data_IF_649626584967
#
_entry.id   IF_649626584967
#
_cell.length_a   1.000
_cell.length_b   1.000
_cell.length_c   1.000
_cell.angle_alpha   90.00
_cell.angle_beta   90.00
_cell.angle_gamma   90.00
#
_symmetry.space_group_name_H-M   'P 1'
#
loop_
_entity.id
_entity.type
_entity.pdbx_description
1 polymer ?
#
# COMPACT_ATOMS: atom_id res chain seq x y z
N UNK A 1 22.60 -2.41 -16.74
CA UNK A 1 22.73 -1.25 -15.80
C UNK A 1 22.08 -1.13 -15.03
N UNK A 2 20.66 -1.26 -15.81
CA UNK A 2 19.12 -1.55 -15.02
C UNK A 2 18.91 -2.47 -14.05
N UNK A 3 19.80 -3.54 -14.34
CA UNK A 3 19.32 -4.30 -13.47
C UNK A 3 20.15 -3.64 -11.52
N UNK A 4 21.03 -2.90 -11.73
CA UNK A 4 21.66 -2.69 -10.35
C UNK A 4 20.67 -1.39 -9.47
N UNK A 5 20.09 -0.77 -10.46
CA UNK A 5 18.90 -0.25 -10.12
C UNK A 5 17.78 -1.01 -8.77
N UNK A 6 17.24 -1.79 -9.74
CA UNK A 6 16.16 -2.73 -9.64
C UNK A 6 16.69 -3.15 -8.45
N UNK A 7 17.75 -4.18 -8.14
CA UNK A 7 18.35 -4.74 -7.24
C UNK A 7 18.46 -3.88 -6.18
N UNK A 8 18.91 -2.39 -6.35
CA UNK A 8 18.85 -1.66 -5.09
C UNK A 8 17.56 -1.25 -4.21
N UNK A 9 16.72 -0.81 -5.38
CA UNK A 9 14.97 -0.92 -5.16
C UNK A 9 14.77 -2.26 -4.48
N UNK A 10 14.82 -3.26 -4.25
CA UNK A 10 14.51 -4.33 -3.77
C UNK A 10 15.02 -4.11 -2.47
N UNK A 11 16.59 -4.24 -2.43
CA UNK A 11 17.51 -4.12 -1.23
C UNK A 11 17.36 -3.05 -0.13
N UNK A 12 16.79 -2.19 -1.28
CA UNK A 12 16.33 -0.79 0.23
C UNK A 12 15.01 -1.63 0.54
N UNK A 13 14.33 -1.95 -0.24
CA UNK A 13 13.02 -2.33 0.65
C UNK A 13 12.43 -3.34 1.45
N UNK A 14 13.49 -4.42 1.04
CA UNK A 14 14.15 -5.26 2.31
C UNK A 14 14.72 -4.62 3.66
N UNK A 15 15.17 -3.58 3.50
CA UNK A 15 16.01 -2.94 4.58
C UNK A 15 15.04 -2.24 5.03
N UNK A 16 13.89 -1.71 4.27
CA UNK A 16 12.97 -0.96 5.25
C UNK A 16 11.80 -1.27 5.41
N UNK A 17 11.79 -3.24 5.10
CA UNK A 17 11.10 -4.03 6.24
C UNK A 17 12.01 -4.15 7.47
N UNK A 18 13.46 -4.40 7.76
CA UNK A 18 13.83 -4.52 8.92
C UNK A 18 13.90 -3.65 9.83
N UNK A 19 13.67 -1.87 9.34
CA UNK A 19 13.68 -0.91 10.49
C UNK A 19 12.50 -0.48 10.36
N UNK A 20 11.36 -1.05 10.17
CA UNK A 20 10.18 -0.39 10.48
C UNK A 20 9.38 0.30 9.40
N UNK A 21 8.78 1.22 9.23
CA UNK A 21 7.30 2.03 8.25
C UNK A 21 8.07 3.28 8.22
N UNK A 22 8.67 3.78 7.32
CA UNK A 22 9.11 4.98 6.85
C UNK A 22 7.51 6.04 6.75
N UNK A 23 6.80 6.75 8.10
CA UNK A 23 6.06 7.11 7.36
C UNK A 23 5.48 8.12 6.85
N UNK A 24 7.12 9.10 6.55
CA UNK A 24 7.29 9.82 5.77
C UNK A 24 7.32 10.14 3.97
N UNK A 25 7.08 8.49 3.51
CA UNK A 25 7.11 8.02 2.27
C UNK A 25 6.18 7.45 1.79
N UNK A 26 5.05 7.06 3.11
CA UNK A 26 3.74 6.54 2.65
C UNK A 26 3.56 7.82 1.73
N UNK A 27 2.78 6.83 0.57
CA UNK A 27 2.00 7.84 -0.39
C UNK A 27 0.96 7.16 -1.24
N UNK A 28 -0.08 7.80 -2.14
CA UNK A 28 -0.91 6.73 -2.88
C UNK A 28 -0.01 6.07 -4.18
N UNK A 29 1.05 6.11 -4.49
CA UNK A 29 1.88 5.32 -5.64
C UNK A 29 2.22 3.87 -4.81
N UNK A 30 2.98 4.13 -3.46
CA UNK A 30 3.56 2.83 -2.47
C UNK A 30 2.65 2.33 -1.76
N UNK A 31 1.51 2.88 -1.71
CA UNK A 31 0.57 2.70 -0.55
C UNK A 31 0.06 0.92 -0.63
N UNK A 32 0.00 0.32 -1.89
CA UNK A 32 -0.78 -0.76 -2.03
C UNK A 32 0.59 -1.93 -1.29
N UNK A 33 1.75 -1.68 -1.54
CA UNK A 33 2.83 -2.28 -0.84
C UNK A 33 2.95 -1.99 0.52
N UNK A 34 2.65 -0.97 0.64
CA UNK A 34 2.95 -0.69 2.98
C UNK A 34 2.08 -1.56 3.35
N UNK A 35 0.32 -1.77 3.00
CA UNK A 35 -0.95 -2.43 3.26
C UNK A 35 0.11 -3.87 2.76
N UNK A 36 0.64 -4.40 2.27
CA UNK A 36 0.76 -5.77 2.02
C UNK A 36 2.00 -6.09 2.96
N UNK A 37 2.62 -5.40 3.11
CA UNK A 37 3.83 -5.70 4.09
C UNK A 37 3.06 -5.49 5.72
N UNK A 38 2.40 -4.47 5.89
CA UNK A 38 1.75 -4.57 7.45
C UNK A 38 1.02 -5.58 7.46
N UNK A 39 0.09 -6.43 6.32
CA UNK A 39 -0.42 -7.30 6.41
C UNK A 39 0.22 -8.90 6.95
N UNK A 40 1.51 -8.87 5.99
CA UNK A 40 2.24 -9.90 6.46
C UNK A 40 2.75 -10.07 7.54
N UNK A 41 3.47 -8.65 7.93
CA UNK A 41 4.04 -8.89 9.43
C UNK A 41 3.85 -8.38 10.62
N UNK A 42 2.79 -7.76 10.28
CA UNK A 42 1.59 -7.16 11.55
C UNK A 42 0.01 -7.72 11.34
N UNK A 43 -0.28 -8.45 11.44
CA UNK A 43 -1.59 -9.03 10.76
C UNK A 43 -2.84 -8.48 11.25
N UNK A 44 -2.34 -8.19 12.81
CA UNK A 44 -3.06 -7.74 13.45
C UNK A 44 -3.88 -6.50 13.68
N UNK A 45 -2.40 -5.47 13.41
CA UNK A 45 -2.50 -3.97 13.00
C UNK A 45 -3.01 -4.18 11.40
N UNK A 46 -2.98 -4.77 10.72
CA UNK A 46 -3.58 -4.71 9.33
C UNK A 46 -5.23 -4.44 9.86
N UNK A 47 -5.87 -5.96 10.79
CA UNK A 47 -6.86 -6.13 10.74
C UNK A 47 -7.47 -5.01 11.72
N UNK A 48 -6.84 -4.38 12.63
CA UNK A 48 -7.26 -2.70 13.11
C UNK A 48 -7.38 -1.70 11.96
N UNK A 49 -6.63 -1.86 11.25
CA UNK A 49 -6.98 -0.83 9.99
C UNK A 49 -7.87 -1.33 9.19
N UNK A 50 -8.36 -2.07 8.61
CA UNK A 50 -9.99 -3.05 8.29
C UNK A 50 -10.94 -1.82 9.23
N UNK A 51 -10.79 -3.12 10.18
CA UNK A 51 -12.45 -2.53 11.52
C UNK A 51 -12.08 -0.82 11.17
N UNK A 52 -11.19 -0.34 11.51
CA UNK A 52 -11.53 1.03 12.17
C UNK A 52 -12.20 1.85 10.28
N UNK A 53 -11.33 1.37 9.31
CA UNK A 53 -11.83 1.89 8.16
C UNK A 53 -12.98 1.80 7.56
N UNK A 54 -13.62 0.49 8.20
CA UNK A 54 -15.30 -0.08 7.63
C UNK A 54 -15.83 0.79 8.80
N UNK A 55 -15.63 0.74 10.06
CA UNK A 55 -16.38 1.75 11.20
C UNK A 55 -16.79 3.10 10.27
N UNK A 56 -15.58 4.11 9.62
CA UNK A 56 -15.92 5.26 9.21
C UNK A 56 -16.40 5.26 7.97
N UNK A 57 -16.12 4.27 6.95
CA UNK A 57 -16.88 4.08 5.58
C UNK A 57 -18.13 2.48 5.92
N UNK A 58 -19.15 2.66 6.64
CA UNK A 58 -19.70 1.49 6.41
C UNK A 58 -20.01 0.73 5.13
N UNK A 59 -20.42 1.55 3.79
CA UNK A 59 -20.47 0.96 2.53
C UNK A 59 -19.42 0.44 2.16
N UNK A 60 -18.28 0.21 2.66
CA UNK A 60 -17.36 -0.94 2.79
C UNK A 60 -17.21 -2.06 3.52
N UNK A 61 -16.96 -3.31 2.91
CA UNK A 61 -17.56 -4.93 4.03
C UNK A 61 -15.41 -5.44 3.63
N UNK A 62 -14.76 -5.00 2.70
CA UNK A 62 -13.40 -5.95 2.87
C UNK A 62 -12.30 -5.02 2.32
N UNK A 63 -11.23 -4.82 2.80
CA UNK A 63 -9.85 -4.31 2.27
C UNK A 63 -8.92 -5.27 1.62
N UNK A 64 -8.88 -5.68 0.32
CA UNK A 64 -8.19 -6.68 -0.20
C UNK A 64 -6.66 -6.07 -0.57
N UNK A 65 -5.79 -6.93 -0.36
CA UNK A 65 -4.24 -6.11 -0.94
C UNK A 65 -4.06 -7.67 -1.77
N UNK A 66 -3.24 -7.35 -2.70
CA UNK A 66 -3.03 -8.56 -3.39
C UNK A 66 -1.16 -8.48 -4.55
N UNK A 67 -0.77 -9.07 -4.29
CA UNK A 67 0.71 -9.62 -5.06
C UNK A 67 0.33 -9.90 -6.21
N UNK A 68 1.11 -9.39 -7.88
CA UNK A 68 1.09 -10.25 -8.69
C UNK A 68 2.61 -10.21 -9.08
N UNK A 69 3.21 -11.44 -9.46
CA UNK A 69 4.35 -12.02 -10.18
C UNK A 69 4.27 -11.30 -11.86
N UNK A 70 5.12 -9.94 -12.49
CA UNK A 70 5.08 -10.03 -14.03
C UNK A 70 6.01 -10.57 -13.97
N UNK A 71 6.03 -11.62 -15.10
CA UNK A 71 7.25 -11.57 -15.84
C UNK A 71 7.68 -10.38 -17.08
N UNK A 72 8.44 -9.46 -16.63
CA UNK A 72 9.23 -9.00 -17.89
C UNK A 72 9.34 -9.81 -19.38
N UNK A 73 8.70 -9.15 -20.04
CA UNK A 73 9.34 -9.98 -21.32
C UNK A 73 10.48 -8.84 -21.87
N UNK A 74 11.87 -9.33 -21.66
CA UNK A 74 12.66 -8.63 -22.26
C UNK A 74 12.95 -8.79 -23.79
N UNK A 75 13.08 -7.18 -24.37
CA UNK A 75 12.66 -7.19 -25.77
C UNK A 75 13.88 -8.43 -25.97
N UNK A 76 13.45 -9.11 -27.27
CA UNK A 76 14.47 -10.29 -27.54
C UNK A 76 15.90 -10.43 -27.94
N UNK A 77 16.17 -8.96 -27.89
CA UNK A 77 17.90 -8.54 -28.17
C UNK A 77 18.38 -8.83 -27.02
N UNK A 78 17.80 -8.67 -25.68
CA UNK A 78 18.34 -8.85 -24.32
C UNK A 78 18.84 -10.38 -23.91
N UNK A 79 17.18 -11.51 -24.57
CA UNK A 79 17.05 -12.52 -23.70
C UNK A 79 18.38 -13.70 -24.32
N UNK A 80 18.92 -13.00 -25.38
CA UNK A 80 20.23 -13.81 -25.67
C UNK A 80 21.41 -13.88 -24.75
N UNK A 81 21.54 -12.65 -24.52
CA UNK A 81 22.70 -12.20 -23.45
C UNK A 81 22.52 -12.25 -21.93
N UNK A 82 20.82 -12.52 -21.62
CA UNK A 82 20.82 -12.55 -20.52
C UNK A 82 20.08 -14.14 -19.70
N UNK A 83 20.84 -14.80 -18.85
CA UNK A 83 20.06 -16.22 -18.25
C UNK A 83 19.16 -15.72 -17.56
N UNK A 84 18.36 -14.33 -17.27
CA UNK A 84 17.71 -14.14 -15.80
C UNK A 84 16.47 -13.89 -16.12
N UNK A 85 15.23 -14.12 -16.02
CA UNK A 85 14.16 -14.23 -15.79
C UNK A 85 13.83 -12.46 -14.59
N UNK A 86 13.48 -11.62 -15.03
CA UNK A 86 12.91 -10.42 -14.18
C UNK A 86 11.70 -11.22 -13.96
N UNK A 87 11.22 -11.27 -12.53
CA UNK A 87 10.01 -11.21 -11.90
C UNK A 87 10.13 -9.43 -11.18
N UNK A 88 8.62 -8.83 -11.61
CA UNK A 88 8.40 -7.77 -10.39
C UNK A 88 7.23 -8.12 -10.43
N UNK A 89 7.50 -7.52 -8.76
CA UNK A 89 6.40 -7.88 -8.01
C UNK A 89 5.37 -6.52 -7.94
N UNK A 90 4.49 -6.58 -8.41
CA UNK A 90 3.14 -5.59 -7.90
C UNK A 90 2.14 -5.68 -7.54
N UNK A 91 1.93 -4.50 -6.71
CA UNK A 91 1.15 -5.21 -5.33
C UNK A 91 -0.26 -4.20 -5.64
N UNK A 92 -1.65 -4.46 -5.24
CA UNK A 92 -2.31 -3.93 -5.63
C UNK A 92 -3.76 -3.90 -4.74
N UNK A 93 -4.13 -2.49 -4.13
CA UNK A 93 -5.11 -2.53 -3.36
C UNK A 93 -6.85 -1.97 -3.95
N UNK A 94 -7.50 -3.12 -3.15
CA UNK A 94 -9.18 -3.32 -3.98
C UNK A 94 -9.69 -3.12 -2.23
N UNK A 95 -11.21 -2.32 -2.65
CA UNK A 95 -12.27 -2.53 -1.88
C UNK A 95 -13.59 -3.03 -2.39
N UNK A 96 -13.65 -3.79 -1.13
CA UNK A 96 -15.28 -4.38 -1.76
C UNK A 96 -16.26 -3.82 -1.12
N UNK A 97 -17.08 -3.26 -1.98
CA UNK A 97 -18.35 -2.60 -1.49
C UNK A 97 -19.63 -3.51 -1.27
N UNK A 98 -20.17 -3.40 0.23
CA UNK A 98 -21.57 -4.11 0.22
C UNK A 98 -22.60 -3.82 -0.60
N UNK A 99 -22.87 -5.50 -1.10
CA UNK A 99 -23.78 -5.47 -2.40
C UNK A 99 -23.33 -5.52 -3.33
N UNK A 100 -21.46 -5.39 -3.83
CA UNK A 100 -21.18 -5.87 -5.44
C UNK A 100 -20.13 -7.14 -4.87
N UNK A 101 -20.83 -7.81 -5.88
CA UNK A 101 -19.66 -9.01 -5.67
C UNK A 101 -18.12 -9.09 -6.15
N UNK A 102 -17.75 -7.61 -7.30
CA UNK A 102 -16.25 -7.70 -7.26
C UNK A 102 -15.90 -6.77 -6.34
N UNK A 103 -14.80 -7.05 -6.28
CA UNK A 103 -13.81 -5.23 -5.77
C UNK A 103 -13.50 -5.15 -6.92
N UNK A 104 -13.31 -3.08 -6.47
CA UNK A 104 -13.01 -2.32 -6.68
C UNK A 104 -11.45 -1.90 -6.55
N UNK A 105 -10.86 -0.98 -7.81
CA UNK A 105 -9.63 -0.44 -7.38
C UNK A 105 -9.79 0.49 -6.63
N UNK A 106 -8.84 0.57 -5.46
CA UNK A 106 -8.62 1.75 -4.88
C UNK A 106 -8.52 3.34 -5.03
N UNK A 107 -7.85 3.17 -6.44
CA UNK A 107 -7.76 4.35 -6.87
C UNK A 107 -8.91 4.88 -7.70
N UNK A 108 -10.52 4.07 -7.57
CA UNK A 108 -11.37 4.54 -8.19
C UNK A 108 -12.41 4.88 -7.01
N UNK A 109 -12.37 4.63 -5.23
CA UNK A 109 -13.01 5.20 -4.89
C UNK A 109 -12.83 6.84 -4.74
N UNK A 110 -13.70 7.66 -3.60
CA UNK A 110 -13.52 8.95 -3.46
C UNK A 110 -12.60 9.52 -3.20
N UNK A 111 -12.03 10.56 -2.92
CA UNK A 111 -10.70 11.19 -2.73
C UNK A 111 -10.58 11.38 -1.03
N UNK A 112 -11.57 12.00 -0.39
CA UNK A 112 -11.90 11.79 1.12
C UNK A 112 -11.90 10.34 1.65
N UNK A 113 -12.16 9.34 1.18
CA UNK A 113 -12.45 7.90 1.19
C UNK A 113 -10.91 7.28 1.11
N UNK A 114 -9.96 7.66 0.17
CA UNK A 114 -8.66 7.22 0.05
C UNK A 114 -7.74 7.89 1.17
N UNK A 115 -7.62 9.34 1.29
CA UNK A 115 -7.07 10.32 1.98
C UNK A 115 -7.08 9.58 3.52
N UNK A 116 -8.73 9.29 4.21
CA UNK A 116 -9.07 8.87 5.43
C UNK A 116 -8.05 7.29 6.06
N UNK A 117 -7.97 6.61 4.59
CA UNK A 117 -7.48 4.78 4.92
C UNK A 117 -5.79 6.05 5.05
N UNK A 118 -4.98 6.49 3.95
CA UNK A 118 -3.90 6.70 4.02
C UNK A 118 -3.83 7.17 5.46
N UNK A 119 -4.44 8.12 5.80
CA UNK A 119 -4.28 8.98 7.65
C UNK A 119 -3.99 7.55 8.30
N UNK A 120 -5.00 6.82 8.58
CA UNK A 120 -5.28 5.67 9.15
C UNK A 120 -4.03 4.73 8.99
N UNK A 121 -3.85 4.66 7.68
CA UNK A 121 -2.41 3.40 8.10
C UNK A 121 -1.19 4.32 8.17
N UNK A 122 -1.11 5.55 7.89
CA UNK A 122 0.32 6.24 8.97
C UNK A 122 0.16 6.48 10.49
N UNK A 123 -1.07 6.39 10.68
CA UNK A 123 -1.42 6.17 12.25
C UNK A 123 -0.59 4.92 12.81
N UNK A 124 -1.61 4.05 11.99
CA UNK A 124 -1.50 2.37 12.45
C UNK A 124 0.25 1.99 12.43
N UNK A 125 0.81 2.42 11.18
CA UNK A 125 2.25 2.25 10.79
C UNK A 125 3.03 3.25 11.74
N UNK A 126 3.01 4.23 11.94
CA UNK A 126 4.06 4.85 13.33
C UNK A 126 4.07 4.31 14.37
N UNK A 127 2.83 3.05 15.19
CA UNK A 127 2.35 2.50 16.19
C UNK A 127 3.65 1.82 16.07
N UNK A 128 4.11 0.83 15.20
CA UNK A 128 4.33 -0.31 14.56
C UNK A 128 6.40 0.27 14.64
N UNK A 129 6.42 1.93 14.17
CA UNK A 129 7.71 2.03 14.28
C UNK A 129 8.32 3.01 15.88
N UNK A 130 7.42 2.96 16.55
CA UNK A 130 7.51 4.28 17.89
C UNK A 130 7.76 5.31 17.11
N UNK A 131 7.18 5.86 15.81
CA UNK A 131 7.17 7.74 15.87
C UNK A 131 6.36 7.86 16.21
N UNK A 132 6.80 9.58 17.21
CA UNK A 132 5.91 10.18 18.30
C UNK A 132 4.78 11.44 17.34
N UNK A 133 5.60 11.58 16.40
CA UNK A 133 5.16 12.78 15.81
C UNK A 133 4.39 12.10 14.15
N UNK A 134 3.28 12.34 13.69
CA UNK A 134 2.69 12.27 12.59
C UNK A 134 2.62 13.68 11.78
N UNK A 135 2.73 14.00 10.59
CA UNK A 135 2.43 15.33 9.94
C UNK A 135 1.08 14.56 8.68
N UNK A 136 0.38 15.60 9.08
CA UNK A 136 -1.12 15.34 8.21
C UNK A 136 -1.35 16.22 7.30
N UNK A 137 -0.65 16.25 6.47
CA UNK A 137 -1.41 17.40 5.30
C UNK A 137 -2.59 17.73 4.83
N UNK A 138 -3.15 19.17 4.81
CA UNK A 138 -4.69 19.11 4.47
C UNK A 138 -5.86 18.57 4.61
N UNK A 139 -5.95 17.64 5.93
CA UNK A 139 -6.85 17.06 6.10
C UNK A 139 -8.12 17.27 5.86
N UNK A 140 -8.49 18.82 6.12
CA UNK A 140 -10.18 18.95 5.55
C UNK A 140 -10.22 19.18 3.93
N UNK A 141 -8.92 19.32 3.23
CA UNK A 141 -9.67 19.62 1.48
C UNK A 141 -10.00 18.37 0.64
N UNK A 142 -10.40 17.42 1.52
CA UNK A 142 -10.85 15.89 0.75
C UNK A 142 -11.87 15.25 1.67
N UNK A 143 -11.68 15.22 3.15
CA UNK A 143 -13.01 15.01 4.00
C UNK A 143 -13.76 15.90 4.90
N UNK A 144 -15.15 15.92 4.56
CA UNK A 144 -16.31 16.25 5.49
C UNK A 144 -16.20 16.20 6.87
N UNK A 145 -15.72 17.60 7.36
CA UNK A 145 -15.54 18.34 8.19
C UNK A 145 -16.12 17.46 9.62
N UNK A 146 -17.42 16.99 9.05
CA UNK A 146 -17.90 16.22 10.34
C UNK A 146 -16.88 14.84 11.01
N UNK A 147 -16.15 14.28 10.43
CA UNK A 147 -15.40 13.44 10.47
C UNK A 147 -14.10 13.31 11.53
N UNK A 148 -13.87 14.88 11.48
CA UNK A 148 -12.57 15.27 12.48
C UNK A 148 -13.86 16.49 14.02
#
# INVERSE_FOLDING_TARGET
>A
MGNNLEAKSFCQSDSVIRKGFDNASINEDNLPQVIYRLKSQYPDKFALLKEAYIQLFPEFEEIIVKDFQLNVEEDHQLRENAPFQFTIAVYALFVKRKGLVNPVNFSTISDGARRVFMILTKIITASVSNISLIAIEEPDNSVYSGLF
#
